data_IF_773505421264
#
_entry.id   IF_773505421264
#
_cell.length_a   1.000
_cell.length_b   1.000
_cell.length_c   1.000
_cell.angle_alpha   90.00
_cell.angle_beta   90.00
_cell.angle_gamma   90.00
#
_symmetry.space_group_name_H-M   'P 1'
#
loop_
_entity.id
_entity.type
_entity.pdbx_description
1 polymer ?
#
# COMPACT_ATOMS: atom_id res chain seq x y z
N UNK A 1 8.73 -9.20 14.09
CA UNK A 1 8.59 -9.99 12.91
C UNK A 1 10.11 -10.33 12.50
N UNK A 2 9.56 -11.54 11.87
CA UNK A 2 10.95 -12.55 11.34
C UNK A 2 10.37 -13.19 9.60
N UNK A 3 12.04 -12.83 9.02
CA UNK A 3 12.12 -13.48 7.88
C UNK A 3 11.87 -14.71 7.40
N UNK A 4 10.81 -15.03 6.66
CA UNK A 4 10.69 -16.27 6.90
C UNK A 4 11.26 -17.68 5.83
N UNK A 5 12.64 -16.70 5.38
CA UNK A 5 13.43 -17.48 4.45
C UNK A 5 14.81 -17.65 5.69
N UNK A 6 15.02 -16.93 6.39
CA UNK A 6 16.24 -16.80 7.18
C UNK A 6 16.27 -17.21 9.02
N UNK A 7 14.54 -16.70 9.04
CA UNK A 7 14.15 -16.84 10.22
C UNK A 7 15.01 -15.46 11.61
N UNK A 8 15.45 -14.79 10.69
CA UNK A 8 16.01 -13.84 12.04
C UNK A 8 14.88 -12.52 12.19
N UNK A 9 15.27 -12.17 12.88
CA UNK A 9 14.25 -10.74 13.39
C UNK A 9 14.96 -9.58 12.85
N UNK A 10 13.38 -8.84 11.76
CA UNK A 10 13.65 -7.83 10.81
C UNK A 10 14.00 -6.83 11.59
N UNK A 11 14.75 -5.64 11.15
CA UNK A 11 15.56 -4.57 11.71
C UNK A 11 15.73 -3.64 10.68
N UNK A 12 15.37 -2.22 10.63
CA UNK A 12 15.40 -1.15 9.55
C UNK A 12 17.09 -0.35 10.05
N UNK A 13 17.55 -0.53 11.21
CA UNK A 13 19.05 0.41 11.74
C UNK A 13 19.91 -0.64 10.77
N UNK A 14 19.76 -2.36 10.44
CA UNK A 14 20.48 -3.14 9.83
C UNK A 14 20.15 -3.11 8.52
N UNK A 15 21.14 -2.69 7.38
CA UNK A 15 20.94 -3.01 5.76
C UNK A 15 20.46 -3.98 5.35
N UNK A 16 21.60 -5.32 6.31
CA UNK A 16 20.99 -6.60 5.73
C UNK A 16 19.73 -7.24 6.19
N UNK A 17 18.75 -6.61 7.70
CA UNK A 17 17.44 -7.31 7.70
C UNK A 17 16.55 -6.21 7.38
N UNK A 18 16.63 -5.26 6.59
CA UNK A 18 15.50 -4.43 5.97
C UNK A 18 14.57 -5.28 5.52
N UNK A 19 13.19 -5.54 5.74
CA UNK A 19 12.54 -6.26 4.75
C UNK A 19 11.79 -4.92 3.59
N UNK A 20 11.77 -5.58 2.47
CA UNK A 20 11.67 -5.10 1.38
C UNK A 20 10.61 -6.06 0.77
N UNK A 21 9.98 -5.55 -0.28
CA UNK A 21 8.89 -5.72 -1.21
C UNK A 21 9.33 -6.26 -2.90
N UNK A 22 8.58 -7.23 -3.16
CA UNK A 22 8.93 -7.55 -4.65
C UNK A 22 7.51 -7.34 -4.97
N UNK A 23 8.12 -6.61 -6.32
CA UNK A 23 6.72 -5.10 -6.87
C UNK A 23 5.63 -6.21 -7.23
N UNK A 24 6.33 -7.51 -8.04
CA UNK A 24 5.02 -8.32 -8.67
C UNK A 24 4.43 -9.07 -8.06
N UNK A 25 4.62 -9.10 -6.42
CA UNK A 25 4.06 -10.60 -5.80
C UNK A 25 3.49 -9.73 -4.18
N UNK A 26 4.19 -8.86 -4.06
CA UNK A 26 3.75 -8.35 -2.67
C UNK A 26 4.61 -9.02 -1.69
N UNK A 27 5.20 -10.07 -2.03
CA UNK A 27 6.10 -10.85 -0.78
C UNK A 27 6.84 -10.07 -0.57
N UNK A 28 7.70 -10.24 1.10
CA UNK A 28 8.62 -9.31 2.00
C UNK A 28 9.61 -10.23 2.49
N UNK A 29 10.97 -10.12 2.57
CA UNK A 29 11.61 -10.99 2.71
C UNK A 29 12.85 -9.58 3.12
N UNK A 30 14.11 -9.98 3.79
CA UNK A 30 14.62 -9.21 4.30
C UNK A 30 15.81 -8.66 2.89
N UNK A 31 16.80 -7.79 2.72
CA UNK A 31 17.27 -7.34 2.36
C UNK A 31 18.28 -8.48 1.75
N UNK A 32 19.18 -9.10 2.86
CA UNK A 32 20.16 -10.35 2.79
C UNK A 32 19.29 -11.25 1.70
N UNK A 33 18.13 -12.13 2.18
CA UNK A 33 17.89 -13.19 1.49
C UNK A 33 17.67 -12.88 -0.01
N UNK A 34 16.73 -11.17 -0.04
CA UNK A 34 16.83 -10.90 -1.79
C UNK A 34 18.24 -10.66 -2.26
N UNK A 35 19.13 -10.28 -1.56
CA UNK A 35 20.73 -10.48 -2.23
C UNK A 35 21.60 -11.69 -2.98
N UNK A 36 20.96 -12.65 -1.50
CA UNK A 36 21.24 -14.18 -2.08
C UNK A 36 20.25 -15.39 -3.39
N UNK A 37 19.46 -14.13 -3.55
CA UNK A 37 18.77 -15.17 -4.78
C UNK A 37 18.56 -13.95 -5.89
N UNK A 38 19.05 -13.04 -5.62
CA UNK A 38 19.70 -11.83 -7.05
C UNK A 38 20.43 -12.64 -7.92
N UNK A 39 19.84 -12.95 -8.77
CA UNK A 39 20.60 -13.76 -10.35
C UNK A 39 20.55 -12.76 -11.69
N UNK A 40 20.89 -12.40 -12.31
CA UNK A 40 20.87 -11.47 -13.65
C UNK A 40 20.10 -10.45 -13.50
N UNK A 41 20.10 -9.76 -12.53
CA UNK A 41 19.00 -8.88 -11.96
C UNK A 41 17.47 -8.89 -11.75
N UNK A 42 17.30 -9.95 -11.60
CA UNK A 42 16.56 -11.16 -11.30
C UNK A 42 16.24 -11.64 -10.33
N UNK A 43 15.32 -11.65 -9.66
CA UNK A 43 14.36 -12.06 -8.17
C UNK A 43 13.37 -13.02 -8.39
N UNK A 44 13.68 -14.21 -8.15
CA UNK A 44 12.42 -15.27 -8.45
C UNK A 44 12.14 -15.58 -6.98
N UNK A 45 10.61 -15.07 -6.53
CA UNK A 45 10.06 -15.26 -5.27
C UNK A 45 9.84 -16.64 -5.02
N UNK A 46 10.56 -17.08 -3.58
CA UNK A 46 10.08 -18.25 -3.33
C UNK A 46 8.89 -18.86 -2.91
N UNK A 47 7.52 -17.72 -2.58
CA UNK A 47 6.39 -18.03 -2.16
C UNK A 47 5.71 -18.90 -3.56
N UNK A 48 5.57 -17.90 -4.15
CA UNK A 48 4.63 -17.75 -5.77
C UNK A 48 5.60 -17.79 -7.01
N UNK A 49 6.61 -17.89 -6.69
CA UNK A 49 7.61 -18.10 -8.38
C UNK A 49 7.41 -16.84 -9.13
N UNK A 50 6.88 -15.88 -8.72
CA UNK A 50 7.05 -14.87 -10.00
C UNK A 50 8.20 -14.07 -10.02
N UNK A 51 8.46 -13.91 -11.12
CA UNK A 51 9.80 -13.21 -11.52
C UNK A 51 9.72 -11.46 -11.00
N UNK A 52 10.22 -10.86 -10.71
CA UNK A 52 10.85 -9.83 -10.20
C UNK A 52 12.21 -9.31 -11.03
N UNK A 53 12.05 -8.67 -12.39
CA UNK A 53 13.56 -7.67 -12.65
C UNK A 53 13.51 -6.39 -11.77
N UNK A 54 14.85 -6.14 -11.42
CA UNK A 54 15.47 -5.09 -10.66
C UNK A 54 16.12 -4.06 -11.82
N UNK A 55 16.15 -2.82 -11.47
CA UNK A 55 16.34 -1.85 -12.34
C UNK A 55 17.23 -0.82 -11.06
N UNK A 56 18.37 -1.82 -10.92
CA UNK A 56 19.48 -0.94 -9.47
C UNK A 56 19.63 -2.17 -8.86
N UNK A 57 18.78 -3.01 -8.71
CA UNK A 57 19.21 -4.10 -7.86
C UNK A 57 18.32 -3.92 -6.53
N UNK A 58 18.54 -5.06 -5.56
CA UNK A 58 17.89 -4.91 -4.49
C UNK A 58 17.30 -4.05 -3.35
N UNK A 59 18.33 -2.93 -3.68
CA UNK A 59 17.90 -1.83 -2.90
C UNK A 59 17.33 -0.93 -3.61
N UNK A 60 16.73 -0.80 -4.81
CA UNK A 60 15.84 -0.50 -5.37
C UNK A 60 14.25 -1.29 -5.60
N UNK A 61 13.92 -2.05 -4.34
CA UNK A 61 13.06 -2.52 -3.92
C UNK A 61 12.09 -1.37 -2.99
N UNK A 62 11.22 -1.77 -2.76
CA UNK A 62 10.37 -1.03 -1.57
C UNK A 62 10.48 -1.87 -0.16
N UNK A 63 10.86 -0.54 0.81
CA UNK A 63 10.85 -1.39 2.25
C UNK A 63 9.50 -1.30 2.57
N UNK A 64 9.37 -2.06 3.16
CA UNK A 64 7.86 -2.86 3.87
C UNK A 64 8.05 -1.54 5.08
N UNK A 65 7.45 -0.54 5.12
CA UNK A 65 7.30 0.40 6.30
C UNK A 65 6.80 0.19 7.48
N UNK A 66 5.12 -0.58 6.88
CA UNK A 66 4.10 -1.39 7.89
C UNK A 66 4.86 -2.61 8.89
N UNK A 67 6.06 -2.93 8.32
CA UNK A 67 6.60 -4.22 9.25
C UNK A 67 7.56 -3.27 10.08
N UNK A 68 8.08 -2.17 9.75
CA UNK A 68 9.04 -1.20 10.38
C UNK A 68 8.76 -0.74 11.44
N UNK A 69 7.44 -0.46 11.09
CA UNK A 69 6.53 0.51 12.26
C UNK A 69 5.95 -0.41 13.31
N UNK A 70 5.53 -1.62 13.19
CA UNK A 70 5.04 -2.52 13.97
C UNK A 70 6.11 -3.47 15.01
N UNK A 71 7.41 -2.76 14.81
CA UNK A 71 8.54 -3.38 15.19
C UNK A 71 8.93 -2.00 16.00
N UNK A 72 8.72 -1.32 15.88
CA UNK A 72 9.12 0.35 16.38
C UNK A 72 10.33 0.87 15.45
N UNK A 73 10.69 0.87 14.82
CA UNK A 73 11.65 1.22 13.92
C UNK A 73 10.98 1.90 12.98
N UNK A 74 10.77 3.25 13.40
CA UNK A 74 10.31 4.45 12.29
C UNK A 74 11.81 4.89 11.84
N UNK A 75 11.38 5.14 10.57
CA UNK A 75 11.79 6.38 9.79
C UNK A 75 11.50 7.45 10.16
N UNK A 76 11.89 8.88 10.49
CA UNK A 76 11.48 9.79 11.27
C UNK A 76 10.43 10.33 10.26
N UNK A 77 9.25 10.03 10.42
CA UNK A 77 8.11 11.50 9.55
C UNK A 77 7.64 11.89 10.48
N UNK A 78 7.73 13.24 10.21
CA UNK A 78 6.79 13.78 11.20
C UNK A 78 5.46 13.54 11.22
N UNK A 79 5.01 12.94 11.94
CA UNK A 79 3.32 12.67 12.60
C UNK A 79 2.87 14.61 12.68
N UNK A 80 2.08 14.93 11.69
CA UNK A 80 1.16 16.04 11.77
C UNK A 80 0.29 15.39 12.84
N UNK A 81 0.61 15.72 14.13
CA UNK A 81 -0.37 15.67 15.30
C UNK A 81 -1.54 16.06 15.01
N UNK A 82 -2.60 15.90 14.16
CA UNK A 82 -4.23 16.58 14.40
C UNK A 82 -4.12 16.81 15.96
N UNK A 83 -4.21 17.98 16.07
CA UNK A 83 -4.81 18.63 17.75
C UNK A 83 -6.24 17.86 18.12
N UNK A 84 -6.28 17.25 18.49
CA UNK A 84 -7.32 17.00 19.18
C UNK A 84 -7.55 18.59 20.01
N UNK A 85 -8.27 18.89 20.07
CA UNK A 85 -8.64 20.09 21.05
C UNK A 85 -9.85 19.90 21.57
N UNK A 86 -10.51 19.00 22.17
CA UNK A 86 -11.79 18.85 23.14
C UNK A 86 -11.48 18.93 24.47
N UNK A 87 -11.99 20.26 24.84
CA UNK A 87 -12.33 20.59 26.18
C UNK A 87 -12.71 21.63 26.66
N UNK A 88 -14.15 22.25 25.83
CA UNK A 88 -14.67 23.23 26.68
C UNK A 88 -16.19 22.63 26.70
N UNK A 89 -16.66 22.23 27.87
CA UNK A 89 -17.88 22.21 28.13
C UNK A 89 -19.11 23.89 28.08
N UNK A 90 -20.14 23.56 28.11
CA UNK A 90 -20.98 24.79 27.91
C UNK A 90 -22.25 24.50 27.19
N UNK A 91 -23.32 23.86 27.22
CA UNK A 91 -24.80 24.07 27.26
C UNK A 91 -25.50 24.73 25.78
N UNK A 92 -26.44 23.83 25.31
CA UNK A 92 -27.97 24.01 24.64
C UNK A 92 -28.44 24.82 24.11
N UNK A 93 -28.11 24.22 22.55
CA UNK A 93 -29.99 25.06 22.36
C UNK A 93 -30.71 24.09 21.14
N UNK A 94 -31.60 23.23 21.17
CA UNK A 94 -32.41 22.61 20.01
C UNK A 94 -33.48 24.04 19.75
N UNK A 95 -33.47 24.01 18.30
CA UNK A 95 -35.01 24.65 18.32
C UNK A 95 -35.04 24.89 16.30
N UNK A 96 -35.31 23.94 15.72
CA UNK A 96 -36.70 24.28 14.77
C UNK A 96 -36.57 25.33 13.85
N UNK A 97 -36.61 25.57 12.57
CA UNK A 97 -37.75 25.10 11.77
C UNK A 97 -37.35 25.12 10.49
N UNK A 98 -37.88 24.04 9.03
CA UNK A 98 -38.26 24.86 8.07
C UNK A 98 -37.77 25.86 6.81
N UNK A 99 -37.44 25.43 5.65
CA UNK A 99 -38.41 25.05 4.82
C UNK A 99 -38.32 24.50 3.34
N UNK A 100 -38.88 24.18 2.26
CA UNK A 100 -38.54 23.86 0.93
C UNK A 100 -37.27 23.45 0.12
N UNK A 101 -37.12 22.02 -0.63
CA UNK A 101 -38.37 22.25 -2.19
C UNK A 101 -37.49 22.35 -3.01
N UNK A 102 -37.45 21.91 -4.26
CA UNK A 102 -37.58 21.89 -5.79
C UNK A 102 -35.66 20.86 -6.10
N UNK A 103 -35.91 19.83 -6.60
CA UNK A 103 -36.35 18.94 -7.65
C UNK A 103 -35.45 19.22 -8.91
N UNK A 104 -35.58 17.66 -9.30
CA UNK A 104 -35.01 17.51 -10.97
C UNK A 104 -33.69 18.34 -11.73
N UNK A 105 -33.05 17.81 -12.62
CA UNK A 105 -33.21 16.43 -13.62
C UNK A 105 -31.83 16.21 -13.77
N UNK A 106 -31.41 15.10 -14.17
CA UNK A 106 -30.62 14.02 -14.88
C UNK A 106 -29.72 14.67 -15.72
N UNK A 107 -28.51 14.17 -16.39
CA UNK A 107 -28.30 13.65 -17.95
C UNK A 107 -27.44 12.89 -17.43
N UNK A 108 -27.78 11.61 -18.25
CA UNK A 108 -26.51 10.74 -18.27
C UNK A 108 -25.81 10.65 -19.61
N UNK A 109 -24.70 10.28 -19.81
CA UNK A 109 -23.89 10.23 -21.41
C UNK A 109 -23.08 8.74 -21.02
N UNK A 110 -24.01 7.56 -21.52
CA UNK A 110 -23.69 6.39 -22.16
C UNK A 110 -23.18 6.75 -23.39
N UNK A 111 -21.57 6.17 -23.23
CA UNK A 111 -20.94 5.99 -24.70
C UNK A 111 -20.17 4.76 -24.45
N UNK A 112 -20.47 3.60 -24.77
CA UNK A 112 -19.76 2.37 -25.08
C UNK A 112 -20.49 1.95 -26.57
N UNK A 113 -19.42 1.98 -28.03
CA UNK A 113 -19.25 1.37 -29.15
C UNK A 113 -20.07 0.05 -29.08
N UNK A 114 -19.99 -0.45 -30.41
CA UNK A 114 -21.18 -1.68 -30.63
C UNK A 114 -20.25 -3.18 -30.93
N UNK A 115 -20.67 -3.55 -30.17
CA UNK A 115 -20.06 -5.00 -30.61
C UNK A 115 -20.65 -5.60 -31.93
N UNK A 116 -19.54 -5.85 -32.78
CA UNK A 116 -19.66 -7.06 -33.89
C UNK A 116 -20.59 -8.37 -34.46
N UNK A 117 -21.05 -7.97 -35.40
CA UNK A 117 -20.97 -8.86 -36.48
C UNK A 117 -22.15 -10.33 -35.55
N UNK A 118 -23.15 -10.81 -36.52
CA UNK A 118 -23.79 -11.73 -36.56
C UNK A 118 -24.47 -11.69 -37.92
N UNK A 119 -23.77 -12.64 -38.36
CA UNK A 119 -24.32 -13.86 -39.91
C UNK A 119 -25.47 -13.28 -40.66
N UNK A 120 -26.05 -13.68 -42.10
CA UNK A 120 -26.75 -13.79 -42.48
C UNK A 120 -25.91 -14.77 -44.28
N UNK A 121 -26.46 -15.46 -44.03
CA UNK A 121 -26.76 -16.17 -45.49
C UNK A 121 -26.67 -16.15 -46.94
#
# INVERSE_FOLDING_TARGET
>A
MDCQICLQKYNGNSKNRIPRILKKCGHTMCHQCLKKQEEDDQIVCPFDRKVTRLRGGVKSLTKNFAILDLIGQEPAYPRKSKKHTEDSDGSEKKDSDDDDDDDEEEEGVRIQQPDSDEDSE
#
